data_IF_129630028177
#
_entry.id   IF_129630028177
#
_cell.length_a   1.000
_cell.length_b   1.000
_cell.length_c   1.000
_cell.angle_alpha   90.00
_cell.angle_beta   90.00
_cell.angle_gamma   90.00
#
_symmetry.space_group_name_H-M   'P 1'
#
loop_
_entity.id
_entity.type
_entity.pdbx_description
1 polymer ?
#
# COMPACT_ATOMS: atom_id res chain seq x y z
N UNK A 1 -15.26 -0.43 4.94
CA UNK A 1 -15.71 -0.10 3.46
C UNK A 1 -14.38 0.31 2.50
N UNK A 2 -14.15 -0.11 1.69
CA UNK A 2 -13.14 0.24 0.74
C UNK A 2 -13.66 1.31 -0.22
N UNK A 3 -13.11 2.75 0.13
CA UNK A 3 -13.01 3.36 -0.80
C UNK A 3 -11.46 3.70 -1.10
N UNK A 4 -11.44 3.66 -2.09
CA UNK A 4 -10.29 3.38 -3.09
C UNK A 4 -10.57 5.23 -3.06
N UNK A 5 -9.29 5.72 -3.36
CA UNK A 5 -8.70 6.96 -4.11
C UNK A 5 -9.45 7.39 -5.04
N UNK A 6 -10.37 7.95 -5.70
CA UNK A 6 -10.69 8.16 -6.96
C UNK A 6 -11.50 9.12 -7.09
N UNK A 7 -11.24 10.42 -7.17
CA UNK A 7 -12.16 11.17 -7.86
C UNK A 7 -12.41 11.01 -9.63
N UNK A 8 -12.41 10.15 -10.22
CA UNK A 8 -12.77 9.59 -11.37
C UNK A 8 -13.91 9.63 -11.29
N UNK A 9 -14.70 10.16 -12.64
CA UNK A 9 -15.65 10.74 -13.38
C UNK A 9 -16.39 9.56 -13.53
N UNK A 10 -16.25 7.87 -12.42
CA UNK A 10 -16.79 7.19 -13.02
C UNK A 10 -18.47 6.82 -12.77
N UNK A 11 -19.19 7.70 -11.54
CA UNK A 11 -20.65 8.23 -11.86
C UNK A 11 -20.95 8.54 -12.91
N UNK A 12 -20.79 9.90 -13.25
CA UNK A 12 -20.96 10.62 -14.58
C UNK A 12 -21.01 9.81 -15.72
N UNK A 13 -19.92 8.95 -16.08
CA UNK A 13 -19.31 7.71 -16.37
C UNK A 13 -20.16 6.42 -16.99
N UNK A 14 -21.02 6.41 -15.46
CA UNK A 14 -22.01 5.41 -15.84
C UNK A 14 -23.12 5.62 -16.53
N UNK A 15 -23.60 6.89 -15.97
CA UNK A 15 -24.94 7.50 -16.48
C UNK A 15 -25.07 7.58 -18.07
N UNK A 16 -23.73 7.94 -18.18
CA UNK A 16 -24.08 8.50 -19.58
C UNK A 16 -23.91 6.91 -20.34
N UNK A 17 -23.35 5.97 -20.13
CA UNK A 17 -23.05 4.67 -20.55
C UNK A 17 -24.53 3.57 -20.34
N UNK A 18 -25.33 3.73 -19.36
CA UNK A 18 -26.46 3.59 -19.21
C UNK A 18 -27.28 4.23 -20.28
N UNK A 19 -27.47 5.35 -20.70
CA UNK A 19 -28.29 6.28 -21.27
C UNK A 19 -28.06 5.93 -23.09
N UNK A 20 -27.00 5.86 -23.34
CA UNK A 20 -26.62 5.39 -24.60
C UNK A 20 -26.80 3.49 -24.99
N UNK A 21 -26.80 2.71 -23.48
CA UNK A 21 -27.37 1.49 -24.11
C UNK A 21 -29.14 1.69 -23.87
N UNK A 22 -29.90 2.75 -23.30
CA UNK A 22 -31.00 2.52 -23.86
C UNK A 22 -31.14 2.90 -24.86
N UNK A 23 -31.00 3.72 -25.68
CA UNK A 23 -30.69 4.48 -26.60
C UNK A 23 -29.95 3.76 -27.93
N UNK A 24 -30.23 2.62 -28.17
CA UNK A 24 -29.32 1.40 -28.90
C UNK A 24 -28.12 1.76 -29.72
N UNK A 25 -27.48 2.44 -28.56
CA UNK A 25 -25.66 2.99 -28.81
C UNK A 25 -26.11 4.27 -29.67
N UNK A 26 -26.72 4.99 -29.55
CA UNK A 26 -26.96 6.37 -30.52
C UNK A 26 -26.50 7.76 -29.00
N UNK A 27 -25.83 8.51 -29.43
CA UNK A 27 -25.22 9.58 -28.32
C UNK A 27 -26.27 10.56 -28.45
N UNK A 28 -27.28 10.76 -29.72
CA UNK A 28 -28.02 12.21 -30.17
C UNK A 28 -29.28 12.41 -29.05
N UNK A 29 -29.56 11.44 -28.63
CA UNK A 29 -30.78 11.36 -27.20
C UNK A 29 -29.52 12.09 -25.79
N UNK A 30 -28.58 11.58 -25.31
CA UNK A 30 -27.88 11.64 -24.04
C UNK A 30 -26.79 12.89 -24.06
N UNK A 31 -27.31 13.82 -24.53
CA UNK A 31 -26.73 14.95 -24.57
C UNK A 31 -26.29 15.43 -23.24
N UNK A 32 -27.41 15.97 -22.44
CA UNK A 32 -27.17 15.81 -21.20
C UNK A 32 -25.84 15.24 -19.87
N UNK A 33 -26.37 13.88 -20.07
CA UNK A 33 -25.65 13.10 -19.66
C UNK A 33 -24.04 13.17 -20.11
N UNK A 34 -23.50 13.21 -21.50
CA UNK A 34 -22.51 13.69 -22.13
C UNK A 34 -21.69 14.79 -21.72
N UNK A 35 -22.84 16.06 -21.50
CA UNK A 35 -22.38 17.22 -20.85
C UNK A 35 -21.61 17.05 -19.54
N UNK A 36 -22.73 16.73 -18.73
CA UNK A 36 -22.15 16.27 -17.34
C UNK A 36 -20.85 15.48 -16.97
N UNK A 37 -20.63 14.04 -17.95
CA UNK A 37 -19.13 13.72 -18.07
C UNK A 37 -18.09 14.57 -18.64
N UNK A 38 -18.03 15.68 -19.48
CA UNK A 38 -17.55 16.21 -19.92
C UNK A 38 -17.02 17.48 -18.73
N UNK A 39 -17.63 18.25 -18.25
CA UNK A 39 -17.78 18.96 -17.35
C UNK A 39 -16.61 18.36 -16.30
N UNK A 40 -17.43 17.27 -15.88
CA UNK A 40 -16.29 16.21 -14.84
C UNK A 40 -15.05 15.97 -15.07
N UNK A 41 -15.12 15.77 -16.51
CA UNK A 41 -13.23 15.52 -16.49
C UNK A 41 -12.81 16.61 -17.15
N UNK A 42 -13.42 17.87 -17.18
CA UNK A 42 -12.44 19.20 -17.11
C UNK A 42 -11.97 19.53 -15.27
N UNK A 43 -12.68 19.55 -15.04
CA UNK A 43 -12.49 19.38 -13.69
C UNK A 43 -11.35 18.86 -12.45
N UNK A 44 -11.43 17.42 -13.45
CA UNK A 44 -10.48 16.07 -12.88
C UNK A 44 -9.36 16.78 -13.24
N UNK A 45 -9.14 17.03 -15.27
CA UNK A 45 -7.65 17.52 -15.69
C UNK A 45 -6.85 18.66 -14.62
N UNK A 46 -7.26 19.66 -14.59
CA UNK A 46 -7.50 21.01 -13.52
C UNK A 46 -6.71 20.10 -12.72
N UNK A 47 -7.42 19.47 -11.46
CA UNK A 47 -7.31 18.77 -10.49
C UNK A 47 -5.76 18.09 -10.53
N UNK A 48 -5.90 17.30 -11.60
CA UNK A 48 -4.48 16.40 -11.77
C UNK A 48 -3.26 17.19 -12.08
N UNK A 49 -3.18 18.29 -12.81
CA UNK A 49 -2.45 19.26 -12.96
C UNK A 49 -1.75 20.32 -12.24
N UNK A 50 -3.21 20.40 -11.21
CA UNK A 50 -2.97 21.30 -9.95
C UNK A 50 -1.67 20.19 -8.74
N UNK A 51 -2.46 18.77 -8.92
CA UNK A 51 -1.59 18.58 -7.89
C UNK A 51 -0.30 17.73 -8.54
N UNK A 52 -0.11 17.60 -9.75
CA UNK A 52 1.57 17.87 -10.39
C UNK A 52 2.29 18.92 -10.53
N UNK A 53 1.68 19.71 -10.41
CA UNK A 53 2.39 21.33 -10.09
C UNK A 53 2.46 21.44 -8.64
N UNK A 54 1.94 20.96 -7.61
CA UNK A 54 2.00 21.09 -6.44
C UNK A 54 3.39 19.64 -5.83
N UNK A 55 2.80 18.77 -6.24
CA UNK A 55 4.10 17.83 -6.19
C UNK A 55 5.56 17.69 -6.59
N UNK A 56 5.53 18.55 -7.82
CA UNK A 56 6.67 19.21 -8.66
C UNK A 56 7.27 20.62 -7.48
N UNK A 57 6.41 21.01 -6.84
CA UNK A 57 6.82 22.20 -5.89
C UNK A 57 7.30 21.24 -4.67
N UNK A 58 6.66 20.13 -4.05
CA UNK A 58 6.95 19.73 -3.52
C UNK A 58 6.07 20.07 -1.78
N UNK A 59 4.98 21.04 -2.09
CA UNK A 59 3.76 21.68 -1.26
C UNK A 59 2.73 20.07 -0.92
N UNK A 60 2.73 20.47 0.37
CA UNK A 60 1.80 19.12 1.01
C UNK A 60 0.28 20.03 0.70
N UNK A 61 -0.71 19.11 -0.53
CA UNK A 61 -1.63 18.87 -0.81
C UNK A 61 -2.47 18.65 -0.02
N UNK A 62 -3.52 19.52 0.87
CA UNK A 62 -4.80 19.57 1.95
C UNK A 62 -4.74 17.84 2.57
N UNK A 63 -4.72 18.45 3.80
CA UNK A 63 -5.46 17.65 5.00
C UNK A 63 -5.56 16.33 5.40
N UNK A 64 -4.59 15.28 4.43
CA UNK A 64 -4.67 14.47 4.38
C UNK A 64 -2.90 13.69 4.83
N UNK A 65 -3.14 14.04 6.82
CA UNK A 65 -1.88 13.10 7.09
C UNK A 65 -1.16 12.22 6.49
N UNK A 66 -0.34 12.19 5.41
CA UNK A 66 0.54 11.14 5.23
C UNK A 66 1.62 11.70 4.42
N UNK A 67 2.84 11.79 5.55
CA UNK A 67 4.17 12.39 5.16
C UNK A 67 4.64 12.01 3.56
N UNK A 68 5.17 13.25 2.59
CA UNK A 68 5.87 12.72 1.60
C UNK A 68 6.46 12.02 0.97
N UNK A 69 6.61 11.39 -0.14
CA UNK A 69 7.30 9.95 -0.26
C UNK A 69 9.04 10.73 0.21
N UNK A 70 9.26 11.37 0.04
CA UNK A 70 10.78 12.24 0.22
C UNK A 70 10.65 12.50 1.64
N UNK A 71 9.85 12.47 2.42
CA UNK A 71 9.83 12.72 4.18
C UNK A 71 9.86 11.33 4.55
N UNK A 72 9.38 10.27 3.71
CA UNK A 72 9.71 8.78 4.23
C UNK A 72 10.63 8.33 3.89
N UNK A 73 11.79 8.46 2.75
CA UNK A 73 12.41 8.23 2.39
C UNK A 73 13.91 8.56 3.50
N UNK A 74 13.63 10.09 3.57
CA UNK A 74 15.01 10.86 4.32
C UNK A 74 14.44 10.11 6.08
N UNK A 75 13.14 9.76 6.46
CA UNK A 75 13.07 8.83 7.99
C UNK A 75 13.70 7.55 7.45
N UNK A 76 14.09 6.94 6.33
CA UNK A 76 14.12 5.58 6.01
C UNK A 76 16.11 5.44 6.28
N UNK A 77 16.19 6.80 5.78
CA UNK A 77 17.94 6.38 5.64
C UNK A 77 18.44 6.77 7.12
N UNK A 78 17.47 7.66 7.90
CA UNK A 78 18.00 8.03 9.07
C UNK A 78 18.01 7.28 9.81
N UNK A 79 16.75 5.92 10.16
CA UNK A 79 16.59 5.47 10.99
C UNK A 79 16.48 3.30 10.14
N UNK A 80 17.74 3.45 9.66
CA UNK A 80 18.10 2.50 8.93
C UNK A 80 17.72 0.78 9.74
N UNK A 81 16.91 0.19 9.02
CA UNK A 81 16.43 -1.55 9.69
C UNK A 81 17.61 -1.61 9.59
N UNK A 82 18.31 -2.72 10.36
CA UNK A 82 18.96 -3.72 10.29
C UNK A 82 18.80 -4.99 9.69
N UNK A 83 19.13 -4.90 8.07
CA UNK A 83 19.09 -5.85 7.02
C UNK A 83 19.45 -7.12 7.85
N UNK A 84 19.29 -8.41 7.54
CA UNK A 84 19.72 -9.43 7.82
C UNK A 84 21.17 -9.46 7.48
N UNK A 85 21.72 -9.15 8.78
CA UNK A 85 23.17 -9.17 8.58
C UNK A 85 23.76 -10.91 7.51
N UNK A 86 24.42 -10.51 6.43
CA UNK A 86 25.16 -11.33 5.18
C UNK A 86 26.34 -11.25 5.72
N UNK A 87 26.80 -11.53 7.20
CA UNK A 87 28.08 -11.65 6.98
C UNK A 87 28.68 -13.23 7.92
N UNK A 88 27.95 -13.90 7.76
CA UNK A 88 28.39 -15.19 8.31
C UNK A 88 27.62 -16.17 7.28
N UNK A 89 28.39 -16.39 6.04
CA UNK A 89 27.71 -17.48 4.56
C UNK A 89 29.25 -19.01 5.10
N UNK A 90 30.03 -18.72 5.89
CA UNK A 90 31.39 -19.98 6.17
C UNK A 90 31.02 -20.51 7.26
N UNK A 91 29.77 -20.55 8.17
CA UNK A 91 29.51 -21.76 9.00
C UNK A 91 28.53 -22.69 8.72
N UNK A 92 29.28 -23.77 7.67
CA UNK A 92 28.46 -24.87 6.91
C UNK A 92 28.57 -26.14 8.30
N UNK A 93 28.69 -25.84 9.36
CA UNK A 93 28.47 -26.92 10.40
C UNK A 93 27.05 -27.33 10.23
N UNK A 94 27.05 -28.54 9.64
CA UNK A 94 26.04 -28.79 8.80
C UNK A 94 24.72 -29.26 9.54
N UNK A 95 24.15 -28.26 9.60
CA UNK A 95 22.59 -28.40 10.09
C UNK A 95 22.03 -29.47 9.61
N UNK A 96 21.41 -30.51 10.55
CA UNK A 96 20.49 -31.56 10.35
C UNK A 96 19.99 -31.49 9.07
N UNK A 97 20.41 -33.03 8.14
CA UNK A 97 19.48 -32.98 6.92
C UNK A 97 18.01 -33.21 7.33
N UNK A 98 17.42 -31.91 6.62
CA UNK A 98 16.06 -31.90 6.38
C UNK A 98 15.22 -31.43 5.17
N UNK A 99 14.35 -32.27 5.09
CA UNK A 99 13.43 -32.30 3.84
C UNK A 99 13.37 -30.67 3.58
N UNK A 100 12.86 -30.35 2.21
CA UNK A 100 12.76 -28.94 1.91
C UNK A 100 11.43 -28.35 2.48
N UNK A 101 10.55 -29.42 2.41
CA UNK A 101 9.23 -29.22 3.66
C UNK A 101 9.32 -28.47 4.40
N UNK A 102 10.21 -28.91 5.73
CA UNK A 102 10.89 -28.53 7.02
C UNK A 102 11.53 -27.56 6.45
N UNK A 103 12.21 -27.48 5.67
CA UNK A 103 13.46 -26.16 5.60
C UNK A 103 12.17 -25.10 5.13
N UNK A 104 11.22 -25.18 3.95
CA UNK A 104 10.31 -23.67 3.89
C UNK A 104 9.70 -23.48 5.23
N UNK A 105 9.17 -24.56 5.92
CA UNK A 105 8.65 -24.13 7.59
C UNK A 105 9.53 -23.54 8.16
N UNK A 106 10.85 -23.75 8.91
CA UNK A 106 11.48 -23.54 9.47
C UNK A 106 11.94 -21.82 9.01
N UNK A 107 12.37 -21.16 8.12
CA UNK A 107 12.49 -20.11 7.29
C UNK A 107 11.16 -19.00 7.55
N UNK A 108 10.13 -19.93 7.32
CA UNK A 108 9.29 -18.78 7.31
C UNK A 108 8.52 -18.34 9.06
N UNK A 109 8.87 -19.27 10.12
CA UNK A 109 8.99 -19.29 11.35
C UNK A 109 9.78 -18.38 11.78
N UNK A 110 11.31 -18.25 11.05
CA UNK A 110 12.45 -17.40 11.65
C UNK A 110 12.08 -16.16 11.23
N UNK A 111 11.59 -15.98 9.37
CA UNK A 111 10.98 -14.23 9.01
C UNK A 111 9.82 -14.10 10.02
N UNK A 112 9.24 -14.62 10.64
CA UNK A 112 7.80 -13.80 11.38
C UNK A 112 8.19 -14.09 12.70
N UNK A 113 9.60 -14.23 13.39
CA UNK A 113 10.27 -14.55 14.17
C UNK A 113 10.68 -12.60 14.58
N UNK A 114 9.87 -11.56 14.74
CA UNK A 114 10.71 -9.90 13.93
C UNK A 114 10.29 -9.01 15.14
N UNK A 115 10.18 -7.92 15.66
CA UNK A 115 10.01 -7.25 16.79
C UNK A 115 8.74 -6.07 15.27
N UNK A 116 7.72 -5.64 16.28
CA UNK A 116 7.08 -4.92 15.31
C UNK A 116 7.89 -3.57 14.74
N UNK A 117 8.11 -2.99 13.33
CA UNK A 117 8.84 -1.87 13.04
C UNK A 117 8.42 -0.42 13.89
N UNK A 118 8.95 0.78 13.78
CA UNK A 118 9.11 1.57 14.90
C UNK A 118 7.87 2.47 14.17
N UNK A 119 8.03 2.92 12.97
CA UNK A 119 6.89 3.36 12.25
C UNK A 119 5.52 2.75 12.52
N UNK A 120 5.18 1.91 12.61
CA UNK A 120 3.77 0.91 12.43
C UNK A 120 3.22 1.36 13.86
N UNK A 121 4.20 1.37 15.24
CA UNK A 121 3.94 1.80 16.71
C UNK A 121 3.71 3.54 16.52
N UNK A 122 4.42 4.30 15.62
CA UNK A 122 3.89 5.78 15.50
C UNK A 122 2.91 6.24 14.64
N UNK A 123 2.28 5.33 14.14
CA UNK A 123 0.58 5.49 13.34
C UNK A 123 -0.18 5.83 14.47
N UNK A 124 -0.88 7.14 14.35
CA UNK A 124 -2.18 7.37 15.37
C UNK A 124 -3.58 6.34 15.14
N UNK A 125 -3.76 5.94 16.47
CA UNK A 125 -4.99 4.87 16.50
C UNK A 125 -4.45 3.45 16.89
N UNK A 126 -3.13 3.30 16.58
CA UNK A 126 -3.00 2.03 16.85
C UNK A 126 -2.59 1.37 17.69
N UNK A 127 -3.52 -0.07 18.11
CA UNK A 127 -3.86 -0.67 19.41
C UNK A 127 -2.64 -1.65 19.54
N UNK A 128 -1.84 -2.15 18.43
CA UNK A 128 -0.81 -3.32 18.01
C UNK A 128 0.77 -2.63 18.77
N UNK A 129 1.04 -2.98 19.94
CA UNK A 129 2.38 -2.94 20.23
C UNK A 129 3.45 -4.17 19.92
N UNK A 130 3.49 -5.22 20.17
CA UNK A 130 4.07 -6.01 20.09
C UNK A 130 3.74 -7.00 18.98
N UNK A 131 4.47 -8.20 18.51
CA UNK A 131 4.08 -9.20 17.31
C UNK A 131 4.03 -10.36 18.29
N UNK A 132 2.44 -10.64 18.36
CA UNK A 132 1.59 -11.80 18.89
C UNK A 132 2.18 -13.14 18.23
N UNK A 133 3.12 -13.14 17.38
CA UNK A 133 3.20 -14.34 16.60
C UNK A 133 4.94 -14.12 16.90
N UNK A 134 5.65 -13.60 17.66
CA UNK A 134 7.42 -13.65 18.23
C UNK A 134 6.92 -14.57 19.44
N UNK A 135 8.26 -15.43 19.14
CA UNK A 135 8.43 -16.83 20.39
C UNK A 135 9.91 -16.93 20.55
N UNK A 136 10.29 -17.43 21.70
CA UNK A 136 11.05 -17.81 22.04
C UNK A 136 11.75 -19.18 22.00
N UNK A 137 12.91 -19.61 21.12
CA UNK A 137 12.85 -21.04 21.18
C UNK A 137 13.58 -22.03 22.71
N UNK A 138 13.66 -20.93 23.62
CA UNK A 138 14.09 -22.09 24.40
C UNK A 138 12.37 -21.98 25.47
N UNK A 139 11.52 -21.19 25.44
CA UNK A 139 10.08 -21.49 26.04
C UNK A 139 9.35 -21.86 25.01
N UNK A 140 9.21 -21.90 23.83
CA UNK A 140 8.22 -22.53 23.21
C UNK A 140 8.51 -22.97 22.10
N UNK A 141 8.05 -24.64 22.00
CA UNK A 141 8.80 -24.91 20.41
C UNK A 141 8.00 -25.22 19.73
N UNK A 142 8.22 -25.21 18.12
CA UNK A 142 7.80 -25.57 16.86
C UNK A 142 7.32 -26.89 16.88
N UNK A 143 5.73 -27.23 17.01
CA UNK A 143 4.77 -28.06 16.50
C UNK A 143 4.82 -28.33 15.15
N UNK A 144 6.40 -29.40 14.61
CA UNK A 144 6.30 -28.99 13.05
C UNK A 144 6.33 -30.32 12.31
#
# INVERSE_FOLDING_TARGET
>A
MFNCLGDGCVAEMTTMLDCIKEHEFENTPCTSQIAAFEACMLKHKETIKEMRSVAREGLLFDEKQKLTFAQINHMMTKYQQPGPSIRNLRDFRMAAHKTFRIKRKLAKCAKINKPVPQWVRMKTGNRIRYNAKRRHWRRTKLKL
#
